data_IF_132522913533
#
_entry.id   IF_132522913533
#
_cell.length_a   1.000
_cell.length_b   1.000
_cell.length_c   1.000
_cell.angle_alpha   90.00
_cell.angle_beta   90.00
_cell.angle_gamma   90.00
#
_symmetry.space_group_name_H-M   'P 1'
#
loop_
_entity.id
_entity.type
_entity.pdbx_description
1 polymer ?
#
# COMPACT_ATOMS: atom_id res chain seq x y z
N UNK A 1 -65.06 23.21 7.77
CA UNK A 1 -64.87 22.21 8.67
C UNK A 1 -64.20 21.08 8.10
N UNK A 2 -63.84 21.29 6.60
CA UNK A 2 -63.63 20.26 5.60
C UNK A 2 -61.58 20.65 5.31
N UNK A 3 -60.69 21.48 6.01
CA UNK A 3 -59.50 21.87 6.03
C UNK A 3 -58.82 21.03 6.89
N UNK A 4 -59.32 20.42 7.74
CA UNK A 4 -58.46 19.55 8.54
C UNK A 4 -57.84 18.28 8.69
N UNK A 5 -58.77 17.40 7.60
CA UNK A 5 -58.86 15.88 7.09
C UNK A 5 -57.85 15.85 6.16
N UNK A 6 -57.27 16.83 5.25
CA UNK A 6 -55.89 16.96 4.01
C UNK A 6 -54.56 17.07 4.66
N UNK A 7 -54.56 17.31 5.75
CA UNK A 7 -53.36 18.11 6.96
C UNK A 7 -52.31 16.69 7.15
N UNK A 8 -53.47 16.01 8.19
CA UNK A 8 -53.27 15.02 8.94
C UNK A 8 -52.43 14.27 8.11
N UNK A 9 -52.95 13.69 6.93
CA UNK A 9 -51.91 12.65 6.14
C UNK A 9 -50.89 13.18 5.34
N UNK A 10 -50.56 14.53 5.12
CA UNK A 10 -49.43 14.71 4.47
C UNK A 10 -47.96 15.64 5.70
N UNK A 11 -48.64 15.61 6.60
CA UNK A 11 -47.75 15.79 7.88
C UNK A 11 -46.69 14.25 8.48
N UNK A 12 -47.51 13.24 8.70
CA UNK A 12 -47.96 11.71 8.63
C UNK A 12 -46.47 11.90 7.78
N UNK A 13 -46.94 11.86 6.56
CA UNK A 13 -46.10 11.16 5.25
C UNK A 13 -44.82 11.58 5.49
N UNK A 14 -44.64 13.11 5.75
CA UNK A 14 -43.43 13.89 5.50
C UNK A 14 -42.22 13.56 6.68
N UNK A 15 -43.29 13.03 8.33
CA UNK A 15 -42.33 12.98 9.24
C UNK A 15 -41.59 11.56 9.03
N UNK A 16 -42.29 10.87 8.23
CA UNK A 16 -42.03 9.25 7.48
C UNK A 16 -40.81 9.31 6.48
N UNK A 17 -40.99 10.00 6.13
CA UNK A 17 -39.94 10.39 5.06
C UNK A 17 -38.68 10.93 5.54
N UNK A 18 -38.86 11.90 6.34
CA UNK A 18 -37.61 12.78 6.97
C UNK A 18 -36.59 11.52 8.23
N UNK A 19 -37.57 10.67 8.93
CA UNK A 19 -37.14 10.04 10.03
C UNK A 19 -36.35 8.62 9.02
N UNK A 20 -36.99 8.31 7.84
CA UNK A 20 -35.88 6.83 6.93
C UNK A 20 -34.75 7.73 6.49
N UNK A 21 -35.05 8.88 5.89
CA UNK A 21 -33.97 9.56 5.32
C UNK A 21 -32.49 10.15 6.26
N UNK A 22 -32.91 10.24 7.39
CA UNK A 22 -31.71 10.39 8.47
C UNK A 22 -31.34 8.87 8.68
N UNK A 23 -32.03 7.37 9.10
CA UNK A 23 -31.82 6.79 9.53
C UNK A 23 -31.02 6.02 8.06
N UNK A 24 -31.41 6.08 6.94
CA UNK A 24 -30.76 5.77 5.73
C UNK A 24 -29.04 6.42 5.65
N UNK A 25 -28.96 7.89 6.12
CA UNK A 25 -27.83 8.31 5.94
C UNK A 25 -27.11 8.18 6.89
N UNK A 26 -27.35 7.84 8.12
CA UNK A 26 -26.77 7.02 9.07
C UNK A 26 -26.14 5.78 8.98
N UNK A 27 -26.88 5.04 8.42
CA UNK A 27 -26.79 3.66 8.01
C UNK A 27 -25.48 3.62 6.84
N UNK A 28 -25.89 4.52 5.66
CA UNK A 28 -24.94 5.17 5.04
C UNK A 28 -23.30 5.11 5.29
N UNK A 29 -23.57 6.51 5.91
CA UNK A 29 -22.30 6.81 7.12
C UNK A 29 -21.23 5.15 7.98
N UNK A 30 -22.48 4.46 8.57
CA UNK A 30 -21.24 3.58 8.98
C UNK A 30 -20.96 2.16 8.36
N UNK A 31 -21.22 1.91 6.94
CA UNK A 31 -21.44 1.26 6.15
C UNK A 31 -20.13 1.23 5.34
N UNK A 32 -19.17 3.17 5.00
CA UNK A 32 -18.19 3.18 5.28
C UNK A 32 -16.94 3.06 5.98
N UNK A 33 -17.11 2.01 6.78
CA UNK A 33 -16.33 1.19 6.92
C UNK A 33 -15.36 0.17 6.05
N UNK A 34 -14.40 0.79 5.41
CA UNK A 34 -13.67 -0.36 4.76
C UNK A 34 -12.82 -1.14 5.71
N UNK A 35 -12.47 -2.02 5.16
CA UNK A 35 -11.40 -2.81 6.32
C UNK A 35 -9.88 -2.37 5.81
N UNK A 36 -9.45 -0.92 6.29
CA UNK A 36 -8.15 -0.82 5.76
C UNK A 36 -7.59 -1.47 7.25
N UNK A 37 -6.91 -2.72 6.20
CA UNK A 37 -6.21 -3.46 6.88
C UNK A 37 -4.62 -2.52 7.31
N UNK A 38 -4.57 -2.75 8.65
CA UNK A 38 -3.76 -1.90 9.08
C UNK A 38 -2.15 -1.81 7.98
N UNK A 39 -1.51 -0.95 7.81
CA UNK A 39 -0.40 -1.17 7.15
C UNK A 39 0.34 -2.22 7.93
N UNK A 40 0.45 -3.64 7.66
CA UNK A 40 1.58 -4.29 8.04
C UNK A 40 3.17 -3.17 8.33
N UNK A 41 2.99 -2.71 9.37
CA UNK A 41 4.39 -2.11 9.79
C UNK A 41 5.47 -3.47 9.88
N UNK A 42 6.14 -3.51 8.47
CA UNK A 42 7.03 -4.78 8.49
C UNK A 42 7.58 -5.47 9.67
N UNK A 43 6.52 -6.28 10.19
CA UNK A 43 7.08 -6.69 11.64
C UNK A 43 8.87 -6.93 11.65
N UNK A 44 8.90 -5.65 12.72
CA UNK A 44 10.87 -5.30 12.75
C UNK A 44 11.86 -6.47 12.62
N UNK A 45 12.15 -6.70 11.58
CA UNK A 45 13.14 -7.42 10.97
C UNK A 45 14.39 -7.04 11.69
N UNK A 46 14.74 -7.88 12.38
CA UNK A 46 16.09 -8.04 13.03
C UNK A 46 16.84 -6.89 12.32
N UNK A 47 17.42 -5.70 13.23
CA UNK A 47 18.33 -4.38 13.06
C UNK A 47 18.76 -4.29 11.65
N UNK A 48 18.87 -5.25 10.86
CA UNK A 48 19.68 -5.09 9.24
C UNK A 48 18.75 -4.48 8.41
N UNK A 49 18.86 -3.02 7.89
CA UNK A 49 18.34 -2.79 6.54
C UNK A 49 17.97 -3.70 5.58
N UNK A 50 17.35 -3.56 4.65
CA UNK A 50 17.53 -4.16 3.40
C UNK A 50 18.35 -2.99 2.33
N UNK A 51 19.27 -3.18 1.71
CA UNK A 51 20.28 -3.11 0.38
C UNK A 51 19.57 -2.86 -1.04
N UNK A 52 19.25 -2.20 -1.63
CA UNK A 52 18.96 -2.71 -3.23
C UNK A 52 19.78 -2.02 -4.22
N UNK A 53 20.69 -3.15 -4.71
CA UNK A 53 21.71 -2.76 -5.77
C UNK A 53 20.82 -2.63 -6.99
N UNK A 54 20.91 -1.41 -7.60
CA UNK A 54 20.54 -1.24 -9.29
C UNK A 54 21.54 -1.47 -10.17
N UNK A 55 21.77 -2.47 -10.75
CA UNK A 55 22.47 -2.97 -12.30
C UNK A 55 21.52 -2.80 -13.55
N UNK A 56 22.10 -1.39 -14.47
CA UNK A 56 21.53 -1.12 -15.74
C UNK A 56 22.54 -1.81 -16.55
N UNK A 57 22.34 -2.57 -17.59
CA UNK A 57 23.19 -2.63 -19.12
C UNK A 57 23.99 -3.79 -18.77
N UNK A 58 25.18 -4.07 -19.85
CA UNK A 58 26.22 -5.02 -19.99
C UNK A 58 26.98 -5.31 -18.46
N UNK A 59 26.89 -6.58 -18.36
CA UNK A 59 27.99 -7.23 -16.72
C UNK A 59 29.21 -7.16 -17.34
N UNK A 60 29.92 -6.26 -17.05
CA UNK A 60 31.69 -6.22 -17.40
C UNK A 60 32.47 -6.42 -15.96
N UNK A 61 33.84 -6.35 -15.79
CA UNK A 61 34.63 -6.12 -14.53
C UNK A 61 34.66 -5.07 -14.25
N UNK A 62 34.22 -4.35 -14.40
CA UNK A 62 33.66 -2.78 -13.73
C UNK A 62 32.36 -3.23 -12.65
N UNK A 63 31.36 -4.03 -13.16
CA UNK A 63 29.93 -4.17 -12.72
C UNK A 63 30.63 -5.55 -11.50
N UNK A 64 30.86 -6.74 -12.10
CA UNK A 64 31.60 -7.32 -10.64
C UNK A 64 32.59 -6.75 -10.19
N UNK A 65 33.30 -5.98 -10.00
CA UNK A 65 34.15 -5.33 -9.03
C UNK A 65 33.08 -4.39 -8.01
N UNK A 66 32.41 -3.55 -8.60
CA UNK A 66 31.32 -2.52 -8.29
C UNK A 66 30.35 -3.44 -6.83
N UNK A 67 29.87 -4.54 -7.64
CA UNK A 67 29.06 -5.71 -7.02
C UNK A 67 29.35 -6.39 -5.83
N UNK A 68 30.70 -6.76 -5.88
CA UNK A 68 31.68 -7.42 -4.91
C UNK A 68 32.18 -5.97 -3.45
N UNK A 69 32.16 -5.21 -3.48
CA UNK A 69 32.01 -4.19 -2.73
C UNK A 69 30.86 -3.34 -2.39
N UNK A 70 29.61 -3.62 -2.97
CA UNK A 70 28.35 -3.39 -2.60
C UNK A 70 28.30 -4.49 -1.51
N UNK A 71 28.10 -5.56 -1.34
CA UNK A 71 28.33 -6.63 -0.95
C UNK A 71 29.04 -6.46 0.58
N UNK A 72 30.23 -6.26 0.13
CA UNK A 72 31.35 -5.97 1.61
C UNK A 72 30.59 -4.72 2.53
N UNK A 73 30.11 -3.26 1.57
CA UNK A 73 29.37 -2.59 2.40
C UNK A 73 28.35 -2.99 3.13
N UNK A 74 27.47 -3.96 2.29
CA UNK A 74 26.25 -4.56 3.07
C UNK A 74 26.47 -5.00 4.23
N UNK A 75 27.21 -5.91 4.44
CA UNK A 75 27.93 -6.60 5.40
C UNK A 75 28.31 -5.63 6.37
N UNK A 76 29.28 -4.37 6.38
CA UNK A 76 29.87 -3.73 7.18
C UNK A 76 28.55 -3.20 7.92
N UNK A 77 27.29 -2.73 7.79
CA UNK A 77 26.20 -2.14 7.83
C UNK A 77 24.99 -3.37 8.51
N UNK A 78 25.99 -4.25 8.32
CA UNK A 78 24.94 -5.15 9.13
C UNK A 78 23.29 -5.21 8.49
N UNK A 79 23.55 -5.38 7.00
CA UNK A 79 21.74 -5.48 6.37
C UNK A 79 21.58 -6.93 6.40
N UNK A 80 20.27 -6.87 6.76
CA UNK A 80 19.37 -8.19 6.67
C UNK A 80 19.45 -8.71 5.07
N UNK A 81 19.13 -7.88 4.19
CA UNK A 81 18.69 -8.51 3.14
C UNK A 81 19.46 -7.53 1.73
N UNK A 82 20.30 -8.28 0.62
CA UNK A 82 20.41 -7.36 -1.21
C UNK A 82 19.55 -8.05 -1.43
N UNK A 83 18.50 -6.88 -2.34
CA UNK A 83 17.92 -7.27 -3.71
C UNK A 83 18.83 -6.41 -4.43
N UNK A 84 18.89 -7.43 -5.70
CA UNK A 84 19.32 -7.22 -6.85
C UNK A 84 18.65 -7.00 -7.74
N UNK A 85 18.30 -5.82 -8.27
CA UNK A 85 17.64 -5.68 -9.32
C UNK A 85 17.98 -5.50 -10.94
N UNK A 86 18.29 -6.16 -11.99
CA UNK A 86 18.53 -6.37 -12.79
C UNK A 86 18.33 -6.19 -14.14
N UNK A 87 18.02 -4.95 -15.07
CA UNK A 87 18.05 -5.39 -16.38
C UNK A 87 19.14 -5.39 -17.27
N UNK A 88 19.66 -6.23 -17.39
CA UNK A 88 20.71 -6.61 -18.22
C UNK A 88 20.56 -7.35 -19.29
N UNK A 89 21.16 -6.86 -20.65
CA UNK A 89 21.45 -7.95 -21.98
C UNK A 89 22.38 -9.25 -21.29
N UNK A 90 22.72 -9.08 -20.51
CA UNK A 90 23.95 -10.50 -20.14
C UNK A 90 25.15 -9.72 -20.36
N UNK A 91 26.55 -10.54 -20.03
CA UNK A 91 27.54 -10.21 -19.92
C UNK A 91 29.17 -10.96 -20.68
N UNK A 92 30.20 -10.65 -19.58
CA UNK A 92 31.09 -11.73 -20.12
C UNK A 92 30.97 -12.73 -19.13
N UNK A 93 31.10 -14.27 -19.42
CA UNK A 93 31.19 -15.61 -18.19
C UNK A 93 32.13 -15.22 -16.99
N UNK A 94 33.59 -14.40 -17.10
CA UNK A 94 34.30 -13.75 -16.24
C UNK A 94 33.75 -12.74 -15.05
N UNK A 95 32.62 -12.31 -15.44
CA UNK A 95 31.94 -11.33 -14.85
C UNK A 95 30.61 -11.88 -14.08
N UNK A 96 30.11 -12.53 -14.73
CA UNK A 96 28.98 -13.55 -13.91
C UNK A 96 29.02 -14.90 -13.13
N UNK A 97 30.80 -14.87 -13.00
CA UNK A 97 30.89 -16.45 -12.00
C UNK A 97 31.14 -15.78 -10.74
#
# INVERSE_FOLDING_TARGET
>A
MMKAMFEVSTSLRRAISVAALTMGWTLWLAAQEEPVGEPQANAAVDDGGVVLLAIDGPIGPATSDFTSRSIERAAEISAALIVLEMDTPGGLDTSLR
#
